data_IF_688432534098
#
_entry.id   IF_688432534098
#
_cell.length_a   1.000
_cell.length_b   1.000
_cell.length_c   1.000
_cell.angle_alpha   90.00
_cell.angle_beta   90.00
_cell.angle_gamma   90.00
#
_symmetry.space_group_name_H-M   'P 1'
#
loop_
_entity.id
_entity.type
_entity.pdbx_description
1 polymer ?
#
# COMPACT_ATOMS: atom_id res chain seq x y z
N UNK A 1 17.70 -2.79 -3.77
CA UNK A 1 16.37 -2.47 -4.01
C UNK A 1 16.22 -1.80 -5.13
N UNK A 2 16.18 -2.53 -5.93
CA UNK A 2 15.63 -1.62 -7.38
C UNK A 2 14.02 -1.47 -7.53
N UNK A 3 14.00 -0.08 -7.53
CA UNK A 3 12.42 0.13 -8.05
C UNK A 3 11.56 0.13 -9.17
N UNK A 4 10.77 -0.74 -9.07
CA UNK A 4 10.30 -1.43 -10.35
C UNK A 4 9.04 -0.02 -10.43
N UNK A 5 9.70 0.56 -11.94
CA UNK A 5 9.01 1.80 -13.20
C UNK A 5 7.31 0.52 -13.59
N UNK A 6 6.23 0.72 -13.29
CA UNK A 6 5.43 0.70 -14.25
C UNK A 6 5.15 1.19 -15.34
N UNK A 7 6.43 0.36 -16.13
CA UNK A 7 6.72 0.64 -17.59
C UNK A 7 5.84 1.47 -18.34
N UNK A 8 5.81 2.85 -18.77
CA UNK A 8 5.41 4.01 -19.36
C UNK A 8 5.72 3.74 -20.59
N UNK A 9 5.57 3.14 -21.87
CA UNK A 9 6.38 3.34 -23.01
C UNK A 9 6.44 5.22 -23.05
N UNK A 10 8.04 5.22 -23.97
CA UNK A 10 7.64 7.13 -23.99
C UNK A 10 7.09 7.69 -25.22
N UNK A 11 6.24 7.66 -25.31
CA UNK A 11 5.32 8.69 -25.57
C UNK A 11 5.37 9.71 -24.91
N UNK A 12 5.63 10.92 -26.03
CA UNK A 12 5.59 12.62 -25.43
C UNK A 12 4.36 12.35 -24.31
N UNK A 13 4.18 12.34 -23.60
CA UNK A 13 2.79 12.69 -22.35
C UNK A 13 3.44 13.26 -21.28
N UNK A 14 3.26 14.10 -20.22
CA UNK A 14 4.23 14.25 -19.02
C UNK A 14 3.42 13.05 -18.08
N UNK A 15 4.87 12.21 -17.33
CA UNK A 15 4.81 11.24 -16.97
C UNK A 15 3.61 10.98 -15.51
N UNK A 16 2.87 10.10 -16.25
CA UNK A 16 1.34 9.99 -15.76
C UNK A 16 1.20 10.25 -13.57
N UNK A 17 1.14 11.31 -13.57
CA UNK A 17 1.29 11.19 -11.76
C UNK A 17 0.22 10.07 -11.37
N UNK A 18 0.77 9.17 -10.52
CA UNK A 18 0.15 8.42 -9.94
C UNK A 18 -0.34 8.61 -8.54
N UNK A 19 -1.66 8.83 -8.48
CA UNK A 19 -2.24 9.20 -7.21
C UNK A 19 -2.84 8.19 -6.31
N UNK A 20 -2.93 8.27 -5.13
CA UNK A 20 -3.50 7.46 -4.14
C UNK A 20 -4.66 8.50 -3.73
N UNK A 21 -5.86 7.87 -3.08
CA UNK A 21 -6.70 8.58 -2.28
C UNK A 21 -7.23 7.36 -1.42
N UNK A 22 -7.63 8.04 -0.22
CA UNK A 22 -7.99 7.38 0.89
C UNK A 22 -8.82 7.71 1.64
N UNK A 23 -9.99 7.64 2.18
CA UNK A 23 -10.43 8.22 3.16
C UNK A 23 -10.16 7.74 4.99
N UNK A 24 -9.53 8.80 5.63
CA UNK A 24 -8.45 8.92 7.16
C UNK A 24 -9.70 9.64 8.03
N UNK A 25 -9.77 9.48 9.09
CA UNK A 25 -10.45 10.64 10.50
C UNK A 25 -9.40 11.09 10.62
N UNK A 26 -9.56 12.77 10.42
CA UNK A 26 -8.27 13.51 11.39
C UNK A 26 -8.18 13.35 12.91
N UNK A 27 -8.88 12.85 13.23
CA UNK A 27 -8.27 11.99 14.76
C UNK A 27 -7.32 11.42 15.08
N UNK A 28 -7.13 10.40 13.88
CA UNK A 28 -6.27 9.58 14.09
C UNK A 28 -4.64 10.07 14.32
N UNK A 29 -3.47 9.20 14.92
CA UNK A 29 -2.27 9.87 15.13
C UNK A 29 -1.17 9.82 13.30
N UNK A 30 -1.72 8.43 12.43
CA UNK A 30 -1.51 8.71 11.26
C UNK A 30 -1.73 10.31 10.45
N UNK A 31 -2.68 10.54 10.48
CA UNK A 31 -3.15 11.76 9.78
C UNK A 31 -2.37 12.85 10.38
N UNK A 32 -2.49 12.63 11.71
CA UNK A 32 -1.19 13.67 12.15
C UNK A 32 0.11 14.04 12.29
N UNK A 33 0.45 12.94 11.67
CA UNK A 33 2.12 12.53 11.19
C UNK A 33 2.52 12.50 9.36
N UNK A 34 1.29 12.33 9.27
CA UNK A 34 1.54 12.76 7.68
C UNK A 34 1.41 14.23 7.28
N UNK A 35 0.43 15.24 7.84
CA UNK A 35 0.20 16.42 7.98
C UNK A 35 1.32 16.96 8.32
N UNK A 36 2.33 16.19 9.14
CA UNK A 36 3.23 17.07 9.72
C UNK A 36 4.73 17.19 8.76
N UNK A 37 4.77 15.55 8.32
CA UNK A 37 5.82 15.16 7.66
C UNK A 37 5.71 15.20 5.89
N UNK A 38 4.32 15.88 5.62
CA UNK A 38 4.31 16.01 4.01
C UNK A 38 4.28 14.43 3.21
N UNK A 39 4.54 13.42 3.80
CA UNK A 39 4.70 12.17 2.86
C UNK A 39 3.94 10.85 4.26
N UNK A 40 3.89 9.82 3.45
CA UNK A 40 3.12 8.63 4.10
C UNK A 40 3.67 7.25 3.19
N UNK A 41 3.81 6.28 3.58
CA UNK A 41 3.63 5.15 2.96
C UNK A 41 2.33 4.36 3.49
N UNK A 42 2.25 3.30 2.10
CA UNK A 42 0.70 1.93 2.09
C UNK A 42 1.34 0.99 2.02
N UNK A 43 1.20 0.10 3.29
CA UNK A 43 1.67 -1.26 2.62
C UNK A 43 0.84 -2.00 2.39
N UNK A 44 1.21 -2.97 1.32
CA UNK A 44 -0.25 -3.95 1.47
C UNK A 44 -0.15 -4.94 2.52
N UNK A 45 -1.12 -5.20 3.44
CA UNK A 45 -1.52 -6.63 4.14
C UNK A 45 -1.47 -7.74 3.62
N UNK A 46 -0.91 -8.54 3.70
CA UNK A 46 -0.79 -10.23 3.43
C UNK A 46 -1.64 -11.14 3.98
N UNK A 47 -1.82 -12.21 3.86
CA UNK A 47 -2.66 -13.21 4.39
C UNK A 47 -1.59 -14.02 5.80
N UNK A 48 -0.81 -13.89 5.90
CA UNK A 48 -0.06 -14.19 7.21
C UNK A 48 -0.04 -13.26 7.84
N UNK A 49 0.14 -12.23 7.55
CA UNK A 49 0.18 -10.79 8.69
C UNK A 49 -0.98 -9.98 8.90
N UNK A 50 -2.17 -10.88 8.36
CA UNK A 50 -4.00 -10.54 8.51
C UNK A 50 -4.17 -10.30 9.85
N UNK A 51 -3.76 -11.09 10.96
CA UNK A 51 -4.12 -10.62 12.37
C UNK A 51 -3.44 -9.06 13.02
N UNK A 52 -2.20 -9.15 12.84
CA UNK A 52 -0.92 -8.50 12.65
C UNK A 52 -1.75 -6.36 12.00
N UNK A 53 -2.20 -6.94 10.99
CA UNK A 53 -2.98 -5.43 10.18
C UNK A 53 -4.12 -5.24 10.67
N UNK A 54 -4.89 -6.32 11.33
CA UNK A 54 -6.50 -6.11 11.82
C UNK A 54 -5.78 -5.29 13.32
N UNK A 55 -5.47 -5.79 14.21
CA UNK A 55 -4.37 -5.32 15.64
C UNK A 55 -4.08 -3.85 15.28
N UNK A 56 -3.09 -3.53 14.32
CA UNK A 56 -2.82 -2.23 14.01
C UNK A 56 -3.93 -1.06 13.61
N UNK A 57 -4.90 -1.55 12.80
CA UNK A 57 -6.22 -1.35 12.56
C UNK A 57 -7.34 -0.79 14.08
N UNK A 58 -7.42 -2.10 14.73
CA UNK A 58 -8.34 -1.38 16.19
C UNK A 58 -7.67 -0.73 16.53
N UNK A 59 -6.44 -1.01 17.03
CA UNK A 59 -5.57 0.04 18.16
C UNK A 59 -4.87 1.46 17.90
N UNK A 60 -5.50 2.49 18.40
CA UNK A 60 -5.36 3.74 18.48
C UNK A 60 -3.74 3.97 18.79
N UNK A 61 -2.82 4.73 17.78
CA UNK A 61 -1.47 5.17 18.50
C UNK A 61 -1.40 5.91 19.37
N UNK A 62 -2.40 6.98 19.52
CA UNK A 62 -2.90 7.82 20.18
C UNK A 62 -2.29 7.42 21.38
N UNK A 63 -3.22 6.23 21.91
CA UNK A 63 -3.62 5.68 23.17
C UNK A 63 -2.45 4.24 23.37
N UNK A 64 -2.15 3.68 22.37
CA UNK A 64 -1.14 2.81 22.21
C UNK A 64 0.65 3.20 21.39
N UNK A 65 1.26 3.65 21.90
CA UNK A 65 2.40 4.18 20.94
C UNK A 65 3.15 2.95 20.84
N UNK A 66 3.06 1.89 20.95
CA UNK A 66 4.13 0.81 20.77
C UNK A 66 3.22 -0.65 19.90
N UNK A 67 2.03 0.19 19.37
CA UNK A 67 1.25 -0.80 18.89
C UNK A 67 1.74 -1.52 17.44
N UNK A 68 2.56 -1.07 16.93
CA UNK A 68 3.53 -1.43 15.91
C UNK A 68 4.68 -2.72 16.41
N UNK A 69 5.38 -2.56 17.41
CA UNK A 69 6.02 -3.52 18.07
C UNK A 69 5.15 -4.80 18.74
N UNK A 70 4.10 -4.27 19.21
CA UNK A 70 2.89 -5.12 19.28
C UNK A 70 2.67 -6.30 18.67
N UNK A 71 2.66 -5.84 17.27
CA UNK A 71 2.10 -6.31 16.09
C UNK A 71 3.21 -7.17 15.53
N UNK A 72 4.32 -7.30 15.96
CA UNK A 72 5.71 -7.67 15.54
C UNK A 72 5.82 -7.37 14.21
N UNK A 73 5.40 -5.88 14.32
CA UNK A 73 6.25 -4.71 12.85
C UNK A 73 7.37 -4.37 13.68
N UNK A 74 8.51 -4.41 12.47
CA UNK A 74 9.61 -3.58 12.54
C UNK A 74 9.33 -2.21 11.17
N UNK A 75 10.07 -1.46 11.52
CA UNK A 75 10.04 -0.17 10.64
C UNK A 75 11.42 0.33 9.90
N UNK A 76 11.74 0.27 8.82
CA UNK A 76 12.97 1.18 8.48
C UNK A 76 12.37 2.29 7.32
N UNK A 77 13.54 3.61 7.75
CA UNK A 77 13.14 4.75 7.08
C UNK A 77 13.23 4.03 5.72
N UNK A 78 12.68 4.74 4.90
CA UNK A 78 11.85 5.19 3.33
C UNK A 78 13.60 6.06 2.80
N UNK A 79 13.87 5.41 1.60
CA UNK A 79 15.09 6.51 1.15
C UNK A 79 14.06 7.37 0.30
N UNK A 80 12.66 7.08 -0.38
CA UNK A 80 12.66 8.00 -0.96
C UNK A 80 11.29 9.12 -0.81
N UNK A 81 11.22 9.11 0.64
CA UNK A 81 10.02 9.67 1.13
C UNK A 81 10.50 10.16 2.80
N UNK A 82 10.04 10.83 3.46
CA UNK A 82 10.25 11.08 4.92
C UNK A 82 9.17 10.34 5.71
N UNK A 83 8.75 8.90 5.48
CA UNK A 83 7.88 8.20 6.14
C UNK A 83 8.39 6.63 6.78
N UNK A 84 8.27 5.96 7.46
CA UNK A 84 8.44 4.51 7.59
C UNK A 84 7.98 3.57 6.97
N UNK A 85 8.97 2.36 6.59
CA UNK A 85 8.17 1.05 5.83
C UNK A 85 8.30 -0.05 6.55
N UNK A 86 6.96 -0.45 6.63
CA UNK A 86 6.85 -2.47 7.64
C UNK A 86 7.48 -2.77 7.33
N UNK A 87 8.86 -3.78 7.49
CA UNK A 87 9.79 -4.70 6.86
C UNK A 87 9.39 -5.75 6.66
N UNK A 88 8.12 -6.63 7.68
CA UNK A 88 7.56 -7.23 7.23
C UNK A 88 6.26 -7.63 5.91
N UNK A 89 6.09 -6.46 5.60
CA UNK A 89 5.00 -6.85 4.21
C UNK A 89 5.61 -6.28 3.30
N UNK A 90 5.26 -7.51 2.21
CA UNK A 90 6.19 -7.60 1.26
C UNK A 90 5.78 -5.99 -0.01
N UNK A 91 5.42 -5.23 0.08
CA UNK A 91 4.96 -4.35 -1.12
C UNK A 91 4.36 -2.92 -0.16
N UNK A 92 5.51 -1.89 -0.55
CA UNK A 92 4.76 -0.69 0.11
C UNK A 92 4.57 0.35 -1.37
N UNK A 93 4.09 1.25 -1.11
CA UNK A 93 4.17 2.35 -1.63
C UNK A 93 4.18 3.92 -1.16
N UNK A 94 5.50 4.48 -1.39
CA UNK A 94 6.05 5.29 -0.73
C UNK A 94 5.58 6.53 -1.57
N UNK A 95 4.80 7.69 -1.00
CA UNK A 95 3.90 8.69 -1.43
C UNK A 95 4.54 10.10 -0.48
N UNK A 96 4.21 10.69 -1.57
CA UNK A 96 3.96 12.22 -0.76
C UNK A 96 2.61 12.58 -0.75
N UNK A 97 2.49 13.89 0.29
CA UNK A 97 1.12 14.30 0.69
C UNK A 97 1.04 15.26 -0.61
N UNK A 98 -0.44 14.98 -0.97
CA UNK A 98 -0.80 16.04 -2.02
C UNK A 98 -2.02 16.95 -1.25
N UNK A 99 -2.89 16.48 -0.94
CA UNK A 99 -4.20 17.23 0.00
C UNK A 99 -4.52 16.29 1.14
N UNK A 100 -4.94 17.16 2.10
CA UNK A 100 -6.30 16.37 3.17
C UNK A 100 -7.32 17.59 3.58
N UNK A 101 -8.47 17.01 3.14
CA UNK A 101 -9.79 17.58 3.50
C UNK A 101 -10.50 17.24 4.63
N UNK A 102 -10.49 17.88 5.79
CA UNK A 102 -10.81 18.19 6.77
C UNK A 102 -12.38 17.62 7.06
N UNK A 103 -13.01 17.92 5.73
CA UNK A 103 -14.67 18.05 6.02
C UNK A 103 -14.88 16.61 5.44
N UNK A 104 -14.51 16.28 4.45
CA UNK A 104 -14.51 14.68 3.49
C UNK A 104 -13.67 13.72 3.95
N UNK A 105 -12.43 14.39 4.39
CA UNK A 105 -11.33 13.38 5.13
C UNK A 105 -10.83 12.55 4.26
N UNK A 106 -11.08 13.10 3.02
CA UNK A 106 -10.28 12.57 2.15
C UNK A 106 -8.91 13.21 1.81
N UNK A 107 -7.84 11.73 2.09
CA UNK A 107 -6.43 12.30 2.10
C UNK A 107 -6.06 11.73 0.44
N UNK A 108 -5.09 12.74 -0.45
CA UNK A 108 -4.77 12.30 -1.61
C UNK A 108 -3.03 12.49 -1.21
N UNK A 109 -2.20 11.50 -2.38
CA UNK A 109 -1.03 11.91 -2.31
C UNK A 109 -0.76 11.42 -3.60
N UNK A 110 0.58 11.29 -4.10
CA UNK A 110 1.60 11.44 -5.02
C UNK A 110 2.50 10.20 -5.01
N UNK A 111 1.75 8.85 -5.70
CA UNK A 111 2.63 7.67 -5.64
C UNK A 111 4.25 7.61 -6.05
N UNK A 112 5.43 8.22 -5.56
CA UNK A 112 6.99 8.53 -6.01
C UNK A 112 7.55 6.80 -6.31
N UNK A 113 7.02 5.84 -5.74
CA UNK A 113 8.20 4.75 -5.63
C UNK A 113 7.08 3.58 -5.03
N UNK A 114 7.67 2.47 -5.73
CA UNK A 114 6.80 1.30 -4.90
C UNK A 114 7.88 0.26 -4.45
N UNK A 115 8.01 -0.02 -3.72
CA UNK A 115 9.02 -1.13 -2.94
C UNK A 115 8.60 -2.57 -2.90
N UNK A 116 9.34 -3.81 -3.31
CA UNK A 116 9.00 -4.70 -3.60
C UNK A 116 10.43 -5.68 -3.04
N UNK A 117 10.09 -6.51 -2.02
CA UNK A 117 10.73 -7.74 -1.14
C UNK A 117 10.89 -8.59 -2.37
N UNK A 118 12.60 -8.53 -2.92
CA UNK A 118 12.84 -9.71 -3.91
C UNK A 118 12.56 -10.85 -4.37
N UNK A 119 12.14 -11.63 -2.58
CA UNK A 119 11.62 -12.83 -2.57
C UNK A 119 9.93 -13.24 -3.05
N UNK A 120 9.77 -12.16 -2.89
CA UNK A 120 8.19 -11.83 -3.95
C UNK A 120 7.85 -11.45 -5.09
N UNK A 121 9.49 -11.50 -5.96
CA UNK A 121 9.45 -11.81 -7.35
C UNK A 121 9.57 -12.95 -8.00
N UNK A 122 8.96 -13.46 -9.52
CA UNK A 122 8.94 -14.32 -10.48
C UNK A 122 10.46 -14.17 -10.44
N UNK A 123 11.28 -15.51 -11.24
CA UNK A 123 12.07 -15.29 -11.79
C UNK A 123 12.36 -14.34 -12.93
N UNK A 124 11.67 -13.70 -13.20
CA UNK A 124 11.37 -12.34 -14.32
C UNK A 124 11.38 -11.26 -13.89
N UNK A 125 11.19 -11.21 -12.21
CA UNK A 125 11.46 -10.11 -12.02
C UNK A 125 10.24 -9.10 -11.69
N UNK A 126 9.06 -9.83 -11.99
CA UNK A 126 7.56 -8.85 -11.70
C UNK A 126 7.42 -9.99 -10.41
N UNK A 127 6.54 -9.33 -10.00
CA UNK A 127 5.60 -9.16 -8.61
C UNK A 127 4.84 -10.51 -8.78
N UNK A 128 4.91 -11.66 -7.82
CA UNK A 128 4.22 -12.53 -7.53
C UNK A 128 2.90 -12.69 -6.53
N UNK A 129 1.79 -12.81 -7.31
CA UNK A 129 0.97 -12.23 -6.51
C UNK A 129 0.64 -13.27 -5.22
N UNK A 130 0.80 -14.59 -6.11
CA UNK A 130 0.65 -16.02 -5.46
C UNK A 130 1.34 -15.41 -3.91
N UNK A 131 2.67 -15.73 -4.08
CA UNK A 131 3.69 -15.18 -3.01
C UNK A 131 3.41 -13.91 -1.95
N UNK A 132 2.89 -12.77 -2.74
CA UNK A 132 2.51 -11.75 -1.50
C UNK A 132 1.04 -12.06 -0.91
N UNK A 133 0.66 -13.17 -1.34
CA UNK A 133 -1.33 -13.47 -1.22
C UNK A 133 -2.01 -12.17 -0.60
N UNK A 134 -1.64 -10.85 -1.20
CA UNK A 134 -2.63 -9.66 -0.93
C UNK A 134 -3.95 -9.85 -0.24
N UNK A 135 -4.40 -9.49 0.79
CA UNK A 135 -5.56 -9.45 1.60
C UNK A 135 -6.65 -8.50 1.26
N UNK A 136 -7.86 -8.44 1.30
CA UNK A 136 -8.99 -7.37 1.01
C UNK A 136 -9.98 -7.77 2.27
N UNK A 137 -10.59 -6.51 2.66
CA UNK A 137 -11.75 -6.83 3.64
C UNK A 137 -12.88 -7.11 2.83
N UNK A 138 -13.45 -7.83 3.29
CA UNK A 138 -15.26 -8.41 2.96
C UNK A 138 -16.11 -7.82 3.64
N UNK A 139 -16.40 -6.16 3.73
CA UNK A 139 -17.34 -5.79 4.47
C UNK A 139 -18.85 -6.39 4.60
N UNK A 140 -19.28 -7.13 4.27
CA UNK A 140 -20.89 -7.92 4.50
C UNK A 140 -20.03 -9.05 5.46
N UNK A 141 -19.66 -9.95 5.33
CA UNK A 141 -19.01 -10.97 6.37
C UNK A 141 -17.72 -10.50 7.34
N UNK A 142 -17.55 -9.42 7.59
CA UNK A 142 -16.47 -8.75 8.67
C UNK A 142 -15.09 -9.87 8.16
N UNK A 143 -14.61 -10.15 7.55
CA UNK A 143 -13.88 -11.03 7.26
C UNK A 143 -12.47 -10.29 6.56
N UNK A 144 -11.47 -11.03 6.31
CA UNK A 144 -10.40 -10.55 5.25
C UNK A 144 -10.20 -11.86 4.46
N UNK A 145 -10.01 -11.74 3.19
CA UNK A 145 -10.19 -12.28 1.86
C UNK A 145 -8.94 -12.29 1.04
N UNK A 146 -8.04 -13.43 1.19
CA UNK A 146 -6.81 -13.36 0.05
C UNK A 146 -7.49 -13.42 -1.28
N UNK A 147 -7.00 -12.79 -2.23
CA UNK A 147 -6.99 -12.83 -3.95
C UNK A 147 -6.89 -14.32 -3.95
N UNK A 148 -7.65 -14.60 -4.90
CA UNK A 148 -7.67 -16.11 -5.48
C UNK A 148 -6.65 -16.15 -7.38
N UNK A 149 -7.25 -17.15 -7.61
CA UNK A 149 -6.59 -17.49 -8.76
C UNK A 149 -6.42 -16.66 -9.97
N UNK A 150 -5.91 -16.46 -10.85
CA UNK A 150 -5.96 -15.80 -12.23
C UNK A 150 -7.12 -16.33 -12.93
N UNK A 151 -8.07 -15.48 -12.91
CA UNK A 151 -9.50 -15.65 -13.86
C UNK A 151 -9.07 -15.37 -15.36
N UNK A 152 -8.39 -14.12 -15.69
CA UNK A 152 -7.78 -14.29 -17.37
C UNK A 152 -6.92 -13.24 -17.44
N UNK A 153 -6.57 -13.04 -19.02
CA UNK A 153 -5.61 -12.06 -19.41
C UNK A 153 -5.87 -11.02 -19.51
N UNK A 154 -5.69 -9.47 -18.44
CA UNK A 154 -5.89 -7.85 -19.07
C UNK A 154 -5.74 -7.59 -20.27
N UNK A 155 -6.61 -7.02 -21.37
CA UNK A 155 -6.57 -6.47 -22.63
C UNK A 155 -6.14 -7.33 -23.30
N UNK A 156 -6.72 -8.70 -23.34
CA UNK A 156 -6.39 -9.67 -24.42
C UNK A 156 -7.48 -10.87 -24.29
N UNK A 157 -8.26 -11.30 -23.36
CA UNK A 157 -9.09 -12.49 -23.51
C UNK A 157 -10.55 -11.74 -23.74
N UNK A 158 -11.01 -10.35 -23.69
CA UNK A 158 -11.90 -9.14 -24.53
C UNK A 158 -11.66 -9.08 -25.70
N UNK A 159 -10.57 -9.69 -26.66
CA UNK A 159 -10.72 -9.26 -27.76
C UNK A 159 -11.63 -10.40 -28.37
N UNK A 160 -12.15 -11.37 -27.69
CA UNK A 160 -13.16 -12.50 -28.47
C UNK A 160 -14.13 -11.60 -28.72
N UNK A 161 -14.51 -10.43 -28.01
CA UNK A 161 -16.20 -10.39 -28.37
C UNK A 161 -15.81 -8.56 -28.99
N UNK A 162 -15.32 -8.48 -30.12
CA UNK A 162 -14.70 -7.54 -31.20
C UNK A 162 -15.23 -7.73 -32.06
#
# INVERSE_FOLDING_TARGET
MEGFYFGAQPWVYPRPVLIIAMYLSGGHKTVKNILKRGAFTVSMGDAEHAAACDYVGIESGNSVPDKMARAGFHVTKSEHVDAPVIDELPLALECKLVSYDEETRLLTGEIVNVSVDEAYLTPEGKVDVDKVAPITYDSFNKTYVRLGAVVGRAFHDGAALK
#
